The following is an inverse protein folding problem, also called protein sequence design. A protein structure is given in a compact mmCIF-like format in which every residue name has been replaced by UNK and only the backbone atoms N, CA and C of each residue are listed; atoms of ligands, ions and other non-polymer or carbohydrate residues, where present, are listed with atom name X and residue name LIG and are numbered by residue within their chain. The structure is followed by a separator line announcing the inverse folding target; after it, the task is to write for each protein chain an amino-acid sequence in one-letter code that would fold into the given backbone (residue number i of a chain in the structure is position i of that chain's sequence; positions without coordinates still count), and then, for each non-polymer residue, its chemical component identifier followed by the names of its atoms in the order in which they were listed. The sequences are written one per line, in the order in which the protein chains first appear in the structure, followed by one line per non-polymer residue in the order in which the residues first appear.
data_IF_281788382012
#
_entry.id   IF_281788382012
#
_cell.length_a   1.000
_cell.length_b   1.000
_cell.length_c   1.000
_cell.angle_alpha   90.00
_cell.angle_beta   90.00
_cell.angle_gamma   90.00
#
_symmetry.space_group_name_H-M   'P 1'
#
loop_
_entity.id
_entity.type
_entity.pdbx_description
1 polymer ?
#
# COMPACT_ATOMS: atom_id res chain seq x y z
N UNK A 1 -9.69 15.01 -5.92
CA UNK A 1 -9.63 13.97 -5.05
C UNK A 1 -11.18 13.10 -5.50
N UNK A 2 -10.98 11.61 -5.59
CA UNK A 2 -12.05 10.92 -5.71
C UNK A 2 -11.75 9.27 -5.53
N UNK A 3 -13.05 8.26 -5.23
CA UNK A 3 -12.62 7.11 -4.79
C UNK A 3 -13.66 6.39 -5.70
N UNK A 4 -13.38 5.02 -5.38
CA UNK A 4 -14.48 3.63 -5.74
C UNK A 4 -14.53 3.32 -5.07
N UNK A 5 -15.99 2.20 -5.28
CA UNK A 5 -16.34 1.40 -4.30
C UNK A 5 -17.12 0.29 -4.78
N UNK A 6 -16.11 -1.05 -5.23
CA UNK A 6 -16.64 -2.07 -5.83
C UNK A 6 -17.22 -3.26 -4.84
N UNK A 7 -18.46 -3.45 -5.65
CA UNK A 7 -18.89 -4.93 -4.86
C UNK A 7 -18.95 -6.18 -5.71
N UNK A 8 -18.63 -7.48 -5.33
CA UNK A 8 -18.56 -8.17 -5.70
C UNK A 8 -20.34 -9.45 -5.66
N UNK A 9 -20.93 -8.91 -4.90
CA UNK A 9 -22.67 -9.00 -4.73
C UNK A 9 -22.48 -10.73 -4.44
N UNK A 10 -21.30 -10.92 -3.49
CA UNK A 10 -20.87 -12.32 -2.83
C UNK A 10 -20.97 -12.63 -1.08
N UNK A 11 -21.44 -11.52 -1.13
CA UNK A 11 -21.46 -11.46 0.81
C UNK A 11 -22.55 -11.56 1.11
N UNK A 12 -23.01 -12.49 1.94
CA UNK A 12 -24.39 -12.65 2.75
C UNK A 12 -24.33 -11.64 3.65
N UNK A 13 -25.50 -10.39 3.09
CA UNK A 13 -25.53 -9.16 4.02
C UNK A 13 -26.84 -9.88 5.09
N UNK A 14 -27.96 -10.84 4.76
CA UNK A 14 -28.62 -11.40 6.18
C UNK A 14 -27.96 -12.30 6.94
N UNK A 15 -27.21 -11.66 7.88
CA UNK A 15 -26.34 -12.71 8.92
C UNK A 15 -26.48 -12.16 10.52
N UNK A 16 -27.66 -10.87 10.50
CA UNK A 16 -27.41 -10.17 11.67
C UNK A 16 -27.31 -9.45 11.91
N UNK A 17 -26.16 -8.74 10.98
CA UNK A 17 -25.56 -7.82 11.92
C UNK A 17 -25.72 -6.48 10.87
N UNK A 18 -26.28 -6.60 9.58
CA UNK A 18 -26.69 -5.39 8.74
C UNK A 18 -28.33 -5.22 8.59
N UNK A 19 -29.06 -4.61 9.59
CA UNK A 19 -30.34 -4.56 9.49
C UNK A 19 -30.71 -3.36 8.85
N UNK A 20 -30.38 -2.23 8.71
CA UNK A 20 -30.16 -1.52 7.90
C UNK A 20 -30.29 -1.88 5.99
N UNK A 21 -30.01 -3.00 5.63
CA UNK A 21 -29.53 -3.41 4.40
C UNK A 21 -31.06 -5.01 4.43
N UNK A 22 -31.44 -5.48 5.56
CA UNK A 22 -32.39 -6.50 5.64
C UNK A 22 -33.49 -5.75 5.73
N UNK A 23 -33.61 -4.48 7.00
CA UNK A 23 -35.24 -4.41 7.51
C UNK A 23 -35.68 -3.39 6.34
N UNK A 24 -37.00 -2.81 6.14
CA UNK A 24 -37.84 -1.92 5.31
C UNK A 24 -37.14 -0.74 5.72
N UNK A 25 -36.80 0.30 4.64
CA UNK A 25 -35.96 1.74 4.80
C UNK A 25 -37.47 2.44 4.30
N UNK A 26 -37.86 2.49 5.53
CA UNK A 26 -39.00 3.46 5.04
C UNK A 26 -38.91 5.14 4.64
N UNK A 27 -37.59 5.66 4.71
CA UNK A 27 -37.12 6.63 4.22
C UNK A 27 -36.96 6.84 3.01
N UNK A 28 -37.30 5.35 1.99
CA UNK A 28 -36.89 5.30 0.96
C UNK A 28 -37.97 3.95 0.13
N UNK A 29 -39.21 4.46 1.05
CA UNK A 29 -40.36 3.68 0.21
C UNK A 29 -40.55 2.31 0.75
N UNK A 30 -39.94 1.98 1.64
CA UNK A 30 -39.99 0.57 3.04
C UNK A 30 -39.55 -0.38 1.89
N UNK A 31 -38.40 -0.27 1.41
CA UNK A 31 -37.42 -1.34 0.52
C UNK A 31 -36.44 -1.92 1.36
N UNK A 32 -36.55 -3.61 1.75
CA UNK A 32 -35.62 -4.36 1.62
C UNK A 32 -34.45 -4.52 0.69
N UNK A 33 -33.51 -3.89 0.84
CA UNK A 33 -31.99 -3.85 -0.25
C UNK A 33 -32.18 -5.03 -0.62
N UNK A 34 -31.70 -6.11 0.81
CA UNK A 34 -31.61 -7.34 0.54
C UNK A 34 -32.24 -8.66 -0.14
N UNK A 35 -33.28 -8.24 0.42
CA UNK A 35 -34.93 -8.87 -0.55
C UNK A 35 -34.77 -8.53 -1.66
N UNK A 36 -34.98 -6.93 -2.14
CA UNK A 36 -35.38 -6.81 -3.23
C UNK A 36 -34.52 -6.11 -3.82
N UNK A 37 -33.54 -6.57 -3.82
CA UNK A 37 -32.10 -5.76 -4.86
C UNK A 37 -31.04 -7.12 -5.14
N UNK A 38 -31.13 -7.80 -3.77
CA UNK A 38 -30.35 -9.48 -4.08
C UNK A 38 -29.12 -9.03 -3.98
N UNK A 39 -28.22 -9.78 -4.99
CA UNK A 39 -26.85 -9.32 -5.34
C UNK A 39 -26.29 -8.14 -4.97
N UNK A 40 -27.05 -6.93 -5.09
CA UNK A 40 -27.10 -5.58 -6.08
C UNK A 40 -27.36 -4.67 -4.64
N UNK A 41 -28.00 -5.32 -3.46
CA UNK A 41 -28.27 -4.69 -2.06
C UNK A 41 -27.48 -3.58 -1.66
N UNK A 42 -26.38 -4.07 -1.52
CA UNK A 42 -24.99 -2.60 -1.06
C UNK A 42 -24.79 -1.47 -2.01
N UNK A 43 -24.62 -2.20 -2.98
CA UNK A 43 -24.10 -1.08 -4.00
C UNK A 43 -25.95 -0.30 -4.21
N UNK A 44 -26.70 -0.80 -4.29
CA UNK A 44 -28.14 -0.28 -4.63
C UNK A 44 -28.36 1.02 -3.30
N UNK A 45 -28.26 0.24 -1.67
CA UNK A 45 -28.26 1.42 -0.53
C UNK A 45 -27.36 2.44 -0.64
N UNK A 46 -26.01 2.46 -1.20
CA UNK A 46 -25.37 2.85 -1.20
C UNK A 46 -25.57 4.08 -2.50
N UNK A 47 -26.00 4.12 -3.63
CA UNK A 47 -26.70 4.80 -4.70
C UNK A 47 -27.65 5.37 -4.51
N UNK A 48 -28.83 4.95 -3.88
CA UNK A 48 -30.09 5.39 -3.84
C UNK A 48 -30.26 6.44 -2.54
N UNK A 49 -29.20 5.52 -1.50
CA UNK A 49 -29.44 6.58 -0.30
C UNK A 49 -28.61 7.63 0.34
N UNK A 50 -27.32 6.65 0.60
CA UNK A 50 -25.80 7.69 1.28
C UNK A 50 -25.98 8.38 -0.13
N UNK A 51 -25.10 8.58 -1.29
CA UNK A 51 -24.63 8.96 -2.33
C UNK A 51 -25.66 9.89 -2.43
N UNK A 52 -26.86 10.10 -2.54
CA UNK A 52 -28.66 11.06 -2.96
C UNK A 52 -28.01 11.89 -1.41
N UNK A 53 -28.04 11.29 -0.89
CA UNK A 53 -28.44 12.10 0.83
C UNK A 53 -26.95 12.95 1.45
N UNK A 54 -25.89 12.23 0.97
CA UNK A 54 -24.45 13.25 1.08
C UNK A 54 -24.19 13.94 -0.49
N UNK A 55 -24.45 13.65 -0.57
CA UNK A 55 -24.12 13.99 -2.52
C UNK A 55 -22.85 14.00 -2.84
N UNK A 56 -22.11 12.95 -2.61
CA UNK A 56 -20.55 12.71 -2.79
C UNK A 56 -20.06 12.28 -4.14
N UNK A 57 -20.32 12.69 -4.81
CA UNK A 57 -19.70 12.63 -6.21
C UNK A 57 -18.73 13.07 -6.72
N UNK A 58 -18.21 12.40 -7.64
CA UNK A 58 -16.55 12.59 -7.93
C UNK A 58 -17.38 14.11 -8.88
N UNK A 59 -15.95 15.28 -8.70
CA UNK A 59 -16.10 16.23 -9.95
C UNK A 59 -15.70 15.78 -11.51
N UNK A 60 -16.07 16.34 -12.34
CA UNK A 60 -15.80 15.76 -13.42
C UNK A 60 -14.37 16.21 -13.87
N UNK A 61 -13.85 17.54 -13.58
CA UNK A 61 -12.25 17.72 -13.23
C UNK A 61 -11.37 17.07 -12.74
N UNK A 62 -11.73 15.84 -11.31
CA UNK A 62 -11.01 14.83 -10.61
C UNK A 62 -11.40 13.83 -11.82
N UNK A 63 -12.51 13.32 -12.17
CA UNK A 63 -12.70 12.14 -12.90
C UNK A 63 -11.54 12.34 -14.35
N UNK A 64 -11.25 13.53 -15.03
CA UNK A 64 -10.35 13.86 -15.89
C UNK A 64 -8.64 13.49 -15.41
N UNK A 65 -8.83 14.25 -14.44
CA UNK A 65 -7.41 13.76 -13.96
C UNK A 65 -6.92 12.29 -13.86
N UNK A 66 -7.96 11.48 -13.09
CA UNK A 66 -7.67 10.52 -12.98
C UNK A 66 -7.88 9.11 -14.07
N UNK A 67 -8.54 9.69 -14.82
CA UNK A 67 -8.38 8.85 -16.54
C UNK A 67 -7.31 9.23 -16.95
N UNK A 68 -6.37 10.36 -17.56
CA UNK A 68 -5.41 10.85 -17.33
C UNK A 68 -4.59 9.81 -16.79
N UNK A 69 -4.32 9.27 -15.53
CA UNK A 69 -3.60 8.70 -14.69
C UNK A 69 -3.44 7.39 -14.84
N UNK A 70 -4.61 7.32 -15.25
CA UNK A 70 -5.16 5.52 -15.27
C UNK A 70 -4.41 4.63 -16.79
N UNK A 71 -4.60 5.62 -18.03
CA UNK A 71 -3.90 5.82 -19.15
C UNK A 71 -2.29 4.71 -19.38
N UNK A 72 -1.73 5.33 -18.43
CA UNK A 72 -0.38 4.80 -18.62
C UNK A 72 0.19 3.71 -16.94
N UNK A 73 -1.37 3.82 -16.21
CA UNK A 73 -0.95 3.25 -15.27
C UNK A 73 -0.16 1.51 -15.53
N UNK A 74 -0.33 0.73 -16.75
CA UNK A 74 0.07 -0.48 -16.82
C UNK A 74 1.66 0.24 -17.05
N UNK A 75 2.28 0.98 -18.06
CA UNK A 75 3.55 0.92 -17.94
C UNK A 75 4.32 1.44 -16.62
N UNK A 76 3.72 2.38 -15.70
CA UNK A 76 4.49 2.76 -14.65
C UNK A 76 4.42 1.16 -13.59
N UNK A 77 3.40 0.78 -13.30
CA UNK A 77 3.16 -0.75 -12.57
C UNK A 77 4.26 -1.44 -13.19
N UNK A 78 4.56 -1.94 -14.41
CA UNK A 78 5.76 -2.93 -14.70
C UNK A 78 7.05 -1.99 -14.42
N UNK A 79 7.16 -1.18 -14.74
CA UNK A 79 8.56 -0.18 -14.34
C UNK A 79 8.48 0.13 -12.97
N UNK A 80 7.73 0.30 -12.10
CA UNK A 80 7.56 0.21 -10.53
C UNK A 80 8.07 -1.81 -9.98
N UNK A 81 7.42 -2.67 -10.60
CA UNK A 81 7.55 -3.71 -9.76
C UNK A 81 9.09 -4.47 -10.59
N UNK A 82 9.52 -4.01 -11.42
CA UNK A 82 11.20 -4.27 -12.37
C UNK A 82 12.20 -3.75 -11.31
N UNK A 83 12.00 -2.25 -11.07
CA UNK A 83 12.87 -1.36 -10.40
C UNK A 83 12.63 -2.12 -8.62
N UNK A 84 11.52 -2.57 -7.62
CA UNK A 84 11.47 -3.19 -6.98
C UNK A 84 12.02 -4.39 -6.37
N UNK A 85 12.34 -5.29 -7.43
CA UNK A 85 12.60 -6.87 -7.65
C UNK A 85 14.28 -6.92 -7.33
N UNK A 86 14.72 -5.39 -8.52
CA UNK A 86 16.16 -5.42 -8.05
C UNK A 86 16.44 -4.91 -7.02
N UNK A 87 15.76 -3.61 -6.18
CA UNK A 87 16.34 -3.05 -5.03
C UNK A 87 16.04 -4.00 -3.65
N UNK A 88 15.02 -5.28 -4.05
CA UNK A 88 15.06 -6.48 -3.14
C UNK A 88 15.88 -6.98 -2.98
N UNK A 89 16.39 -7.31 -4.52
CA UNK A 89 17.52 -8.37 -4.94
C UNK A 89 18.71 -8.03 -4.56
N UNK A 90 19.10 -6.28 -4.25
CA UNK A 90 20.18 -5.34 -3.64
C UNK A 90 20.41 -5.73 -2.19
N UNK A 91 19.60 -5.51 -1.80
CA UNK A 91 19.30 -5.49 -0.50
C UNK A 91 19.30 -6.84 0.38
N UNK A 92 18.99 -8.09 -0.25
CA UNK A 92 19.41 -9.28 0.16
C UNK A 92 20.66 -9.84 0.17
N UNK A 93 21.31 -9.07 -0.59
CA UNK A 93 22.64 -9.49 -0.71
C UNK A 93 23.46 -8.46 0.01
N UNK A 94 23.09 -7.72 0.93
CA UNK A 94 24.22 -6.99 1.73
C UNK A 94 24.52 -7.17 3.04
N UNK A 95 25.55 -7.18 3.79
CA UNK A 95 25.58 -7.63 4.90
C UNK A 95 25.20 -7.17 6.04
N UNK A 96 24.80 -5.84 5.73
CA UNK A 96 24.54 -4.76 6.95
C UNK A 96 22.63 -4.69 6.83
N UNK A 97 22.09 -5.49 5.83
CA UNK A 97 20.63 -5.48 6.36
C UNK A 97 20.24 -7.14 6.82
N UNK A 98 19.44 -6.97 7.79
CA UNK A 98 18.79 -8.34 9.10
C UNK A 98 17.56 -8.89 8.22
N UNK A 99 16.84 -8.69 7.40
CA UNK A 99 15.50 -9.04 6.19
C UNK A 99 15.68 -8.17 5.42
N UNK A 100 14.71 -8.64 3.96
CA UNK A 100 13.78 -8.34 3.47
C UNK A 100 13.04 -8.74 3.17
N UNK A 101 11.73 -7.82 3.41
CA UNK A 101 10.31 -8.53 3.15
C UNK A 101 9.41 -8.76 1.79
N UNK A 102 9.92 -8.99 0.90
CA UNK A 102 9.78 -8.84 -0.54
C UNK A 102 8.75 -10.04 -1.26
N UNK A 103 7.71 -10.73 -1.56
CA UNK A 103 7.31 -12.28 -1.62
C UNK A 103 7.86 -12.80 -2.79
N UNK A 104 8.42 -12.00 -3.99
CA UNK A 104 9.60 -12.33 -4.95
C UNK A 104 10.50 -13.06 -5.08
N UNK A 105 11.50 -12.61 -3.62
CA UNK A 105 12.34 -13.07 -3.37
C UNK A 105 12.47 -14.48 -3.33
N UNK A 106 13.60 -15.17 -3.58
CA UNK A 106 13.16 -16.99 -3.62
C UNK A 106 13.19 -17.55 -1.98
N UNK A 107 13.89 -16.86 -1.63
CA UNK A 107 13.72 -17.71 0.10
C UNK A 107 12.00 -16.87 0.67
N UNK A 108 11.43 -15.91 0.28
CA UNK A 108 9.97 -15.92 1.12
C UNK A 108 9.28 -17.36 0.65
N UNK A 109 8.59 -17.05 1.98
CA UNK A 109 7.62 -17.79 2.53
C UNK A 109 6.26 -17.97 1.24
N UNK A 110 6.34 -16.73 1.05
CA UNK A 110 5.03 -16.18 0.21
C UNK A 110 5.86 -16.56 -1.54
N UNK A 111 6.74 -16.82 -2.01
CA UNK A 111 7.02 -16.67 -3.25
C UNK A 111 6.05 -17.39 -4.20
N UNK A 112 6.00 -18.69 -4.02
CA UNK A 112 5.14 -19.76 -4.63
C UNK A 112 3.44 -18.63 -5.05
N UNK A 113 3.23 -18.46 -3.56
CA UNK A 113 1.97 -17.46 -3.52
C UNK A 113 1.42 -16.63 -4.49
N UNK A 114 3.31 -15.84 -4.25
CA UNK A 114 2.66 -14.57 -4.99
C UNK A 114 2.64 -14.52 -6.43
N UNK A 115 3.89 -15.55 -6.93
CA UNK A 115 3.93 -16.28 -8.59
C UNK A 115 2.78 -16.56 -8.91
N UNK A 116 1.29 -17.04 -8.28
CA UNK A 116 0.51 -17.52 -8.51
C UNK A 116 -0.41 -16.58 -9.06
N UNK A 117 -0.58 -15.81 -7.74
CA UNK A 117 -1.64 -14.77 -7.24
C UNK A 117 -1.37 -13.26 -8.42
N UNK A 118 -0.36 -13.07 -7.94
CA UNK A 118 0.74 -11.41 -8.95
C UNK A 118 1.35 -11.90 -10.10
N UNK A 119 1.41 -12.66 -11.13
CA UNK A 119 2.20 -13.14 -11.95
C UNK A 119 3.11 -11.69 -12.64
N UNK A 120 2.38 -10.83 -12.76
CA UNK A 120 3.04 -9.78 -13.71
C UNK A 120 3.77 -8.76 -12.83
N UNK A 121 3.83 -8.94 -11.46
CA UNK A 121 4.74 -8.19 -10.29
C UNK A 121 3.94 -8.51 -9.36
N UNK A 122 4.93 -8.19 -8.03
CA UNK A 122 4.38 -8.03 -6.40
C UNK A 122 4.43 -6.39 -5.74
N UNK A 123 4.07 -5.33 -6.59
CA UNK A 123 4.02 -4.15 -6.87
C UNK A 123 5.46 -3.58 -5.92
N UNK A 124 5.70 -2.48 -5.50
CA UNK A 124 6.83 -1.61 -5.35
C UNK A 124 7.24 -1.26 -3.91
N UNK A 125 6.11 -1.71 -2.62
CA UNK A 125 6.19 -1.46 -1.67
C UNK A 125 6.34 -2.29 -0.62
N UNK A 126 7.64 -2.20 0.49
CA UNK A 126 7.91 -3.40 1.41
C UNK A 126 9.04 -2.85 2.18
N UNK A 127 9.27 -3.62 2.78
CA UNK A 127 10.22 -3.41 4.21
C UNK A 127 11.49 -4.40 4.01
N UNK A 128 12.62 -3.61 4.58
CA UNK A 128 13.54 -4.14 5.17
C UNK A 128 13.72 -3.99 6.30
N UNK A 129 14.86 -4.39 7.25
CA UNK A 129 15.96 -4.07 7.90
C UNK A 129 17.52 -3.89 8.37
N UNK A 130 17.59 -2.38 8.68
CA UNK A 130 18.95 -1.95 8.53
C UNK A 130 19.73 -2.38 10.28
N UNK A 131 20.79 -3.25 10.48
CA UNK A 131 21.44 -3.59 11.17
C UNK A 131 22.00 -2.01 11.84
N UNK A 132 21.90 -2.38 13.44
CA UNK A 132 22.52 -0.55 14.20
C UNK A 132 20.40 -0.11 14.51
N UNK A 133 19.84 -0.75 14.55
CA UNK A 133 18.86 -0.02 14.78
C UNK A 133 17.94 1.03 14.82
N UNK A 134 17.26 2.07 15.77
CA UNK A 134 16.74 2.71 15.58
C UNK A 134 17.88 4.05 14.98
N UNK A 135 18.76 3.88 15.86
CA UNK A 135 19.64 5.26 14.75
C UNK A 135 20.39 4.96 13.73
N UNK A 136 20.19 3.73 13.42
CA UNK A 136 20.82 3.81 12.33
C UNK A 136 20.02 3.88 10.76
N UNK A 137 18.85 3.71 11.09
CA UNK A 137 17.85 3.79 10.45
C UNK A 137 16.98 5.02 10.27
N UNK A 138 17.61 6.05 11.32
CA UNK A 138 17.66 7.41 11.19
C UNK A 138 18.36 8.32 10.62
N UNK A 139 19.52 7.85 10.56
CA UNK A 139 20.24 8.03 9.97
C UNK A 139 20.92 7.71 8.66
N UNK A 140 20.37 6.56 8.20
CA UNK A 140 19.82 6.15 6.78
C UNK A 140 19.13 7.04 6.00
N UNK A 141 18.26 7.44 6.42
CA UNK A 141 16.92 8.25 5.57
C UNK A 141 17.58 9.26 5.80
N UNK A 142 18.32 9.83 6.79
CA UNK A 142 19.10 11.33 6.21
C UNK A 142 19.93 11.50 5.70
N UNK A 143 20.19 9.97 5.15
CA UNK A 143 21.36 10.82 3.64
C UNK A 143 20.88 10.05 2.62
N UNK A 144 19.85 9.90 1.98
CA UNK A 144 19.32 9.89 1.30
C UNK A 144 18.74 11.19 0.66
N UNK A 145 19.00 11.02 -1.22
CA UNK A 145 19.31 12.17 -1.79
C UNK A 145 18.55 11.76 -2.87
N UNK A 146 17.84 10.72 -3.28
CA UNK A 146 16.98 10.46 -4.29
C UNK A 146 15.71 10.17 -4.10
N UNK A 147 15.44 9.48 -2.13
CA UNK A 147 14.43 9.05 -2.23
C UNK A 147 13.33 10.47 -1.38
N UNK A 148 12.15 10.59 -1.30
CA UNK A 148 11.37 11.51 -0.49
C UNK A 148 11.49 10.75 1.08
N UNK A 149 11.40 11.57 1.82
CA UNK A 149 11.14 11.14 3.31
C UNK A 149 9.30 11.14 3.16
N UNK A 150 8.65 11.10 2.96
CA UNK A 150 7.26 11.03 2.99
C UNK A 150 6.76 9.57 2.86
N UNK A 151 5.48 9.47 3.71
CA UNK A 151 4.59 8.28 4.01
C UNK A 151 3.37 8.68 3.06
N UNK A 152 3.88 8.04 1.93
CA UNK A 152 2.31 7.86 0.64
C UNK A 152 2.56 6.17 0.20
N UNK A 153 1.58 6.28 -0.72
CA UNK A 153 1.19 4.34 -1.73
C UNK A 153 1.16 5.03 -3.03
N UNK A 154 2.28 4.37 -4.07
CA UNK A 154 1.83 4.50 -5.61
C UNK A 154 2.49 6.09 -6.10
N UNK A 155 2.72 6.68 -5.49
CA UNK A 155 4.01 7.72 -5.88
C UNK A 155 5.20 7.52 -7.15
N UNK A 156 5.46 8.43 -8.30
CA UNK A 156 6.13 7.67 -9.14
C UNK A 156 7.39 8.32 -8.54
N UNK A 157 7.87 8.79 -7.65
CA UNK A 157 8.84 8.86 -6.90
C UNK A 157 9.55 8.02 -6.06
N UNK A 158 10.92 7.80 -5.63
CA UNK A 158 11.46 6.82 -4.46
C UNK A 158 10.47 7.55 -3.30
N UNK A 159 10.03 6.61 -2.31
CA UNK A 159 9.49 7.19 -0.87
C UNK A 159 10.23 6.31 0.09
N UNK A 160 10.99 6.95 1.10
CA UNK A 160 10.81 6.43 2.43
C UNK A 160 10.43 6.37 3.53
N UNK A 161 10.13 6.36 4.59
CA UNK A 161 10.20 6.15 5.75
C UNK A 161 10.65 4.97 7.12
N UNK A 162 11.11 5.58 8.24
CA UNK A 162 11.51 4.68 9.53
C UNK A 162 10.04 4.58 10.27
N UNK A 163 9.31 3.95 10.29
CA UNK A 163 8.28 3.85 10.83
C UNK A 163 8.09 4.11 12.26
N UNK A 164 9.39 3.16 13.04
CA UNK A 164 9.33 3.93 14.19
C UNK A 164 10.08 4.69 15.02
N UNK A 165 10.16 6.19 14.06
CA UNK A 165 11.11 7.27 14.48
C UNK A 165 9.57 8.52 13.43
N UNK A 166 8.47 7.57 13.13
CA UNK A 166 7.77 8.80 12.01
C UNK A 166 6.05 7.71 12.70
N UNK A 167 5.39 7.54 11.42
CA UNK A 167 4.37 6.99 11.82
C UNK A 167 3.77 6.57 12.92
N UNK A 168 4.62 5.63 13.49
CA UNK A 168 4.10 5.13 14.56
C UNK A 168 4.72 5.02 16.03
N UNK A 169 5.65 6.53 15.35
CA UNK A 169 6.67 7.12 17.15
C UNK A 169 5.83 7.34 18.41
N UNK A 170 4.46 7.05 18.82
CA UNK A 170 4.03 7.17 19.66
C UNK A 170 3.55 5.80 20.51
N UNK A 171 4.27 4.49 19.75
CA UNK A 171 4.32 3.30 20.26
C UNK A 171 5.74 2.75 20.87
N UNK A 172 5.16 2.02 21.73
CA UNK A 172 6.33 1.61 22.95
C UNK A 172 7.18 -0.07 21.73
N UNK A 173 8.25 0.01 22.28
CA UNK A 173 8.83 -1.38 21.45
C UNK A 173 7.71 -2.25 21.65
N UNK A 174 7.24 -2.74 22.69
CA UNK A 174 6.44 -4.03 22.74
C UNK A 174 5.29 -3.88 21.88
N UNK A 175 4.89 -2.80 21.60
CA UNK A 175 3.30 -2.49 20.55
C UNK A 175 3.94 -2.67 18.89
N UNK A 176 5.13 -1.95 19.35
CA UNK A 176 6.02 -1.84 17.63
C UNK A 176 6.28 -3.63 17.38
N UNK A 177 6.25 -4.32 18.21
CA UNK A 177 6.55 -6.05 18.18
C UNK A 177 5.07 -6.35 17.86
N UNK A 178 4.38 -6.39 18.80
CA UNK A 178 2.86 -6.53 18.16
C UNK A 178 2.32 -6.22 16.85
N UNK A 179 2.92 -5.00 16.41
CA UNK A 179 2.64 -4.81 15.11
C UNK A 179 3.32 -5.10 13.94
N UNK A 180 4.50 -5.82 14.66
CA UNK A 180 5.18 -6.57 13.02
C UNK A 180 6.49 -5.85 12.78
N UNK A 181 6.34 -4.81 13.37
CA UNK A 181 7.10 -3.81 13.28
C UNK A 181 8.45 -3.64 14.26
N UNK A 182 9.61 -4.21 13.66
CA UNK A 182 11.11 -3.82 14.44
C UNK A 182 12.10 -1.97 14.48
N UNK A 183 12.21 -2.47 15.39
CA UNK A 183 13.22 -0.70 15.51
C UNK A 183 13.98 -0.25 14.52
N UNK A 184 14.48 -1.35 13.71
CA UNK A 184 15.31 -1.11 12.06
C UNK A 184 14.43 -1.46 11.42
N UNK A 185 13.81 -1.43 11.24
CA UNK A 185 12.21 -1.67 9.96
C UNK A 185 12.52 -0.43 9.12
N UNK A 186 12.71 -0.11 7.71
CA UNK A 186 12.63 0.67 6.93
C UNK A 186 11.50 0.49 6.30
N UNK A 187 10.95 1.21 5.51
CA UNK A 187 9.38 1.22 4.61
C UNK A 187 10.08 1.77 3.46
N UNK A 188 10.51 1.13 2.55
CA UNK A 188 10.40 1.46 0.58
C UNK A 188 9.12 1.99 0.18
N UNK A 189 8.80 2.88 -0.42
CA UNK A 189 8.08 2.69 -1.94
C UNK A 189 8.73 3.08 -2.82
N UNK A 190 9.09 1.74 -4.62
CA UNK A 190 10.12 2.06 -4.83
C UNK A 190 9.20 2.56 -6.19
N UNK A 191 9.93 4.10 -6.98
CA UNK A 191 9.78 5.10 -8.03
C UNK A 191 9.80 4.53 -8.91
N UNK A 192 9.97 5.24 -10.29
CA UNK A 192 10.47 5.17 -11.17
C UNK A 192 11.64 5.79 -12.19
N UNK A 193 12.57 5.96 -10.96
CA UNK A 193 13.74 6.62 -11.35
C UNK A 193 14.92 5.82 -12.16
N UNK A 194 15.78 5.95 -12.54
CA UNK A 194 16.75 5.05 -13.15
C UNK A 194 17.04 4.16 -11.96
N UNK A 195 17.27 2.80 -12.31
CA UNK A 195 17.58 1.85 -11.45
C UNK A 195 18.99 1.91 -10.64
N UNK A 196 19.99 2.33 -11.10
CA UNK A 196 21.38 2.37 -11.01
C UNK A 196 21.21 3.60 -9.52
N UNK A 197 20.62 4.81 -10.44
CA UNK A 197 20.60 6.02 -9.11
C UNK A 197 20.14 5.39 -7.98
N UNK A 198 18.92 4.69 -8.26
CA UNK A 198 18.28 4.27 -7.25
C UNK A 198 19.27 3.14 -5.95
N UNK A 199 19.77 2.61 -6.48
CA UNK A 199 20.87 1.31 -6.35
C UNK A 199 22.03 2.20 -5.51
N UNK A 200 22.49 3.56 -5.82
CA UNK A 200 23.79 4.16 -5.84
C UNK A 200 23.49 4.90 -4.37
N UNK A 201 21.94 5.45 -4.18
CA UNK A 201 21.65 6.43 -3.35
C UNK A 201 21.06 4.84 -1.95
N UNK A 202 20.65 4.14 -2.48
CA UNK A 202 20.82 2.70 -1.42
C UNK A 202 21.95 2.53 -0.52
N UNK A 203 23.13 2.43 -1.43
CA UNK A 203 24.37 1.87 -1.20
C UNK A 203 25.30 2.72 0.36
N UNK A 204 25.02 3.93 -1.05
CA UNK A 204 25.73 5.16 0.20
C UNK A 204 25.46 5.23 1.49
N UNK A 205 23.68 5.48 1.31
CA UNK A 205 23.01 5.90 2.91
C UNK A 205 23.68 4.54 3.00
N UNK A 206 23.51 3.17 2.96
CA UNK A 206 24.01 2.66 3.82
C UNK A 206 25.31 2.24 4.33
N UNK A 207 26.15 2.64 3.60
CA UNK A 207 27.66 2.34 3.67
C UNK A 207 27.79 3.90 4.44
N UNK A 208 27.24 4.85 4.93
CA UNK A 208 27.42 6.05 5.92
C UNK A 208 26.62 5.48 6.54
N UNK A 209 25.07 4.84 7.07
CA UNK A 209 24.93 4.80 8.40
C UNK A 209 25.23 3.39 9.25
N UNK A 210 26.27 2.58 8.81
CA UNK A 210 26.35 1.51 9.74
C UNK A 210 28.10 1.71 10.47
N UNK A 211 28.41 3.25 10.14
CA UNK A 211 29.87 3.59 10.23
C UNK A 211 29.49 4.38 11.63
#
# INVERSE_FOLDING_TARGET
MGGIVVDGGNFNWDNGKFPCLVEPDESYHGISYVKDCGKAAFITKLRAHILRDIGASISPFNAFMLLMGIETLSLRMQKHCENALKVAEFLSKNENVSFVNYPFLPDSKYNALAKRILPKGCGAVFTFGLKGGKKAGIKFIDNLKVFSHVANVGDVRSLVIHPASTTHSQLTSEELKKAGICEDTIRLSIGLEDIDDILWDLKQAIDIAVK
#
